data_IF_671291835835
#
_entry.id   IF_671291835835
#
_cell.length_a   1.000
_cell.length_b   1.000
_cell.length_c   1.000
_cell.angle_alpha   90.00
_cell.angle_beta   90.00
_cell.angle_gamma   90.00
#
_symmetry.space_group_name_H-M   'P 1'
#
loop_
_entity.id
_entity.type
_entity.pdbx_description
1 polymer ?
#
# COMPACT_ATOMS: atom_id res chain seq x y z
N UNK A 1 105.59 -24.41 -55.50
CA UNK A 1 104.63 -23.48 -55.33
C UNK A 1 103.19 -23.75 -55.74
N UNK A 2 103.08 -24.48 -56.65
CA UNK A 2 101.52 -24.64 -56.94
C UNK A 2 100.85 -25.55 -56.01
N UNK A 3 101.46 -26.54 -55.47
CA UNK A 3 100.63 -27.68 -54.23
C UNK A 3 100.61 -26.38 -52.97
N UNK A 4 101.26 -25.29 -52.34
CA UNK A 4 100.91 -24.45 -51.59
C UNK A 4 99.59 -23.39 -51.88
N UNK A 5 99.47 -22.88 -53.10
CA UNK A 5 98.43 -22.49 -53.61
C UNK A 5 97.11 -23.17 -53.98
N UNK A 6 97.22 -24.56 -54.46
CA UNK A 6 96.14 -25.25 -54.14
C UNK A 6 95.60 -25.54 -52.77
N UNK A 7 96.28 -25.93 -51.56
CA UNK A 7 95.50 -26.14 -50.46
C UNK A 7 95.33 -24.89 -49.71
N UNK A 8 95.93 -23.51 -50.08
CA UNK A 8 94.94 -22.27 -49.81
C UNK A 8 94.14 -22.15 -50.00
N UNK A 9 93.94 -22.15 -51.99
CA UNK A 9 92.56 -22.49 -51.89
C UNK A 9 91.41 -23.22 -51.77
N UNK A 10 91.70 -24.48 -51.31
CA UNK A 10 90.81 -25.58 -51.20
C UNK A 10 90.60 -25.19 -49.78
N UNK A 11 91.21 -24.71 -48.18
CA UNK A 11 90.87 -23.93 -47.46
C UNK A 11 90.10 -22.90 -47.20
N UNK A 12 90.33 -22.20 -48.12
CA UNK A 12 89.36 -21.09 -48.33
C UNK A 12 87.75 -21.70 -48.88
N UNK A 13 87.81 -22.41 -50.15
CA UNK A 13 86.62 -23.18 -50.33
C UNK A 13 86.38 -23.63 -49.21
N UNK A 14 86.55 -24.73 -48.62
CA UNK A 14 85.99 -25.39 -47.02
C UNK A 14 85.57 -24.05 -45.89
N UNK A 15 86.00 -22.67 -46.07
CA UNK A 15 85.33 -21.69 -45.45
C UNK A 15 84.15 -20.93 -45.93
N UNK A 16 84.23 -21.13 -46.97
CA UNK A 16 82.94 -20.53 -47.77
C UNK A 16 82.48 -21.56 -47.55
N UNK A 17 82.03 -22.58 -47.89
CA UNK A 17 81.04 -23.85 -48.07
C UNK A 17 80.42 -23.95 -46.48
N UNK A 18 81.52 -23.27 -45.22
CA UNK A 18 80.97 -23.75 -43.75
C UNK A 18 79.98 -22.03 -43.68
N UNK A 19 80.68 -20.71 -44.04
CA UNK A 19 79.98 -20.02 -44.22
C UNK A 19 78.70 -19.97 -45.18
N UNK A 20 77.98 -20.84 -46.36
CA UNK A 20 77.23 -20.98 -46.59
C UNK A 20 75.98 -21.58 -46.14
N UNK A 21 76.64 -22.76 -45.02
CA UNK A 21 75.73 -23.53 -44.81
C UNK A 21 74.99 -22.67 -44.07
N UNK A 22 76.36 -21.92 -42.85
CA UNK A 22 75.86 -21.45 -41.83
C UNK A 22 74.25 -20.25 -42.01
N UNK A 23 74.77 -19.53 -43.45
CA UNK A 23 73.81 -18.25 -43.95
C UNK A 23 72.33 -19.42 -44.51
N UNK A 24 72.66 -20.44 -45.36
CA UNK A 24 71.59 -21.30 -45.22
C UNK A 24 70.46 -21.59 -44.42
N UNK A 25 71.18 -21.87 -43.12
CA UNK A 25 70.66 -22.67 -41.66
C UNK A 25 69.68 -21.38 -41.38
N UNK A 26 70.79 -20.06 -41.16
CA UNK A 26 69.75 -19.03 -40.67
C UNK A 26 68.78 -18.35 -41.31
N UNK A 27 68.75 -18.24 -42.99
CA UNK A 27 67.65 -18.09 -43.90
C UNK A 27 66.20 -19.08 -43.71
N UNK A 28 66.55 -20.45 -43.28
CA UNK A 28 65.48 -21.62 -43.52
C UNK A 28 64.85 -20.73 -41.72
N UNK A 29 65.56 -20.34 -40.68
CA UNK A 29 65.22 -20.46 -39.81
C UNK A 29 64.57 -19.04 -39.81
N UNK A 30 64.78 -17.84 -40.14
CA UNK A 30 64.68 -16.28 -40.26
C UNK A 30 62.97 -16.97 -40.97
N UNK A 31 62.68 -17.74 -42.32
CA UNK A 31 61.91 -18.02 -42.91
C UNK A 31 60.47 -18.60 -42.35
N UNK A 32 61.07 -19.24 -41.21
CA UNK A 32 60.16 -20.24 -40.47
C UNK A 32 59.70 -19.30 -39.11
N UNK A 33 60.67 -18.02 -38.45
CA UNK A 33 60.23 -17.38 -37.77
C UNK A 33 58.90 -15.79 -38.46
N UNK A 34 58.93 -15.66 -39.73
CA UNK A 34 58.51 -14.98 -40.46
C UNK A 34 56.49 -15.98 -40.56
N UNK A 35 56.73 -17.11 -40.70
CA UNK A 35 55.69 -17.67 -41.04
C UNK A 35 54.63 -17.98 -39.64
N UNK A 36 55.47 -18.26 -38.78
CA UNK A 36 55.18 -18.36 -36.99
C UNK A 36 54.56 -17.25 -37.04
N UNK A 37 55.30 -15.57 -37.43
CA UNK A 37 54.56 -14.43 -36.98
C UNK A 37 53.17 -14.17 -37.44
N UNK A 38 53.49 -14.16 -39.17
CA UNK A 38 52.29 -14.06 -39.96
C UNK A 38 50.58 -15.36 -39.22
N UNK A 39 51.28 -16.19 -38.89
CA UNK A 39 50.26 -17.29 -38.38
C UNK A 39 49.82 -17.19 -37.27
N UNK A 40 50.36 -16.13 -36.54
CA UNK A 40 50.29 -15.36 -34.86
C UNK A 40 49.21 -14.09 -35.10
N UNK A 41 50.21 -13.77 -36.41
CA UNK A 41 49.00 -12.23 -36.57
C UNK A 41 47.50 -12.36 -36.96
N UNK A 42 47.36 -13.56 -37.70
CA UNK A 42 45.74 -14.15 -38.28
C UNK A 42 45.07 -15.07 -36.94
N UNK A 43 45.90 -15.31 -36.55
CA UNK A 43 45.51 -16.27 -34.85
C UNK A 43 44.70 -15.84 -33.99
N UNK A 44 45.51 -14.86 -33.95
CA UNK A 44 45.29 -13.77 -32.59
C UNK A 44 44.70 -12.60 -32.66
N UNK A 45 44.79 -12.26 -34.01
CA UNK A 45 44.17 -10.88 -34.57
C UNK A 45 43.45 -10.67 -35.74
N UNK A 46 43.27 -11.60 -35.74
CA UNK A 46 42.46 -11.78 -37.38
C UNK A 46 42.53 -10.97 -38.93
N UNK A 47 44.41 -10.83 -38.35
CA UNK A 47 44.89 -9.66 -39.43
C UNK A 47 45.50 -10.40 -40.74
N UNK A 48 45.26 -10.12 -41.50
CA UNK A 48 46.14 -10.57 -42.87
C UNK A 48 47.60 -9.83 -43.08
N UNK A 49 48.82 -10.11 -43.55
CA UNK A 49 50.06 -8.80 -43.37
C UNK A 49 49.59 -7.95 -44.21
N UNK A 50 48.84 -7.57 -45.47
CA UNK A 50 48.56 -6.59 -45.86
C UNK A 50 47.67 -5.20 -45.55
N UNK A 51 46.40 -5.45 -44.62
CA UNK A 51 45.96 -5.69 -43.57
C UNK A 51 46.70 -4.87 -42.03
N UNK A 52 47.85 -5.85 -41.63
CA UNK A 52 48.54 -5.34 -40.99
C UNK A 52 49.85 -4.20 -41.24
N UNK A 53 50.29 -4.13 -42.56
CA UNK A 53 50.79 -3.05 -42.90
C UNK A 53 50.14 -1.91 -43.32
N UNK A 54 48.99 -1.82 -43.94
CA UNK A 54 48.00 -1.05 -44.16
C UNK A 54 47.74 -0.09 -42.86
N UNK A 55 47.42 -0.78 -41.46
CA UNK A 55 47.19 -0.25 -40.33
C UNK A 55 47.93 -0.07 -39.25
N UNK A 56 49.24 -0.86 -39.24
CA UNK A 56 50.08 -0.71 -38.40
C UNK A 56 51.06 0.69 -38.60
N UNK A 57 51.11 1.54 -37.83
CA UNK A 57 52.24 2.04 -37.13
C UNK A 57 53.31 1.72 -36.36
N UNK A 58 54.57 2.02 -37.14
CA UNK A 58 55.60 0.98 -36.90
C UNK A 58 56.09 2.33 -35.50
N UNK A 59 56.33 1.03 -34.13
CA UNK A 59 56.53 2.01 -33.27
C UNK A 59 58.23 2.57 -33.25
N UNK A 60 58.49 3.55 -32.61
CA UNK A 60 59.59 3.67 -32.80
C UNK A 60 61.19 3.68 -32.04
N UNK A 61 60.40 2.84 -30.55
CA UNK A 61 61.10 2.18 -30.06
C UNK A 61 60.10 0.65 -29.54
N UNK A 62 61.20 -0.26 -30.36
CA UNK A 62 60.16 -1.66 -30.65
C UNK A 62 60.65 -2.40 -29.11
N UNK A 63 61.52 -2.30 -28.05
CA UNK A 63 61.95 -2.66 -27.20
C UNK A 63 60.88 -2.42 -26.26
N UNK A 64 60.54 -0.97 -25.96
CA UNK A 64 59.78 -0.45 -25.14
C UNK A 64 58.43 -0.30 -25.53
N UNK A 65 57.52 -0.88 -26.71
CA UNK A 65 56.66 -1.26 -26.84
C UNK A 65 56.84 -2.89 -26.71
N UNK A 66 57.47 -3.56 -26.67
CA UNK A 66 57.55 -4.78 -26.14
C UNK A 66 57.09 -4.75 -24.82
N UNK A 67 57.95 -4.50 -24.06
CA UNK A 67 57.77 -3.93 -22.58
C UNK A 67 56.33 -3.54 -22.32
N UNK A 68 55.71 -2.91 -22.94
CA UNK A 68 55.02 -2.22 -22.70
C UNK A 68 53.49 -3.08 -22.83
N UNK A 69 53.65 -3.71 -23.67
CA UNK A 69 52.65 -5.12 -23.82
C UNK A 69 52.97 -6.16 -23.29
N UNK A 70 53.90 -6.59 -22.96
CA UNK A 70 54.09 -7.98 -21.66
C UNK A 70 53.41 -7.09 -20.43
N UNK A 71 54.13 -5.78 -20.12
CA UNK A 71 52.82 -5.16 -18.81
C UNK A 71 51.41 -5.36 -18.91
N UNK A 72 50.79 -4.88 -20.12
CA UNK A 72 48.98 -5.00 -20.42
C UNK A 72 48.69 -6.49 -20.17
N UNK A 73 49.19 -7.26 -21.25
CA UNK A 73 48.89 -8.86 -20.85
C UNK A 73 49.01 -9.26 -19.47
N UNK A 74 49.61 -8.67 -18.47
CA UNK A 74 49.73 -9.10 -17.26
C UNK A 74 48.46 -8.24 -16.60
N UNK A 75 48.76 -7.24 -16.64
CA UNK A 75 47.44 -6.68 -16.10
C UNK A 75 45.86 -7.30 -16.64
N UNK A 76 45.96 -7.19 -17.92
CA UNK A 76 44.39 -8.56 -18.21
C UNK A 76 44.65 -9.41 -17.46
N UNK A 77 45.63 -10.43 -17.46
CA UNK A 77 45.61 -12.01 -16.81
C UNK A 77 45.49 -11.46 -16.03
N UNK A 78 45.68 -10.53 -14.67
CA UNK A 78 45.63 -10.05 -13.33
C UNK A 78 43.98 -9.58 -13.03
N UNK A 79 43.38 -9.49 -13.78
CA UNK A 79 42.03 -8.84 -13.58
C UNK A 79 41.03 -10.24 -13.98
N UNK A 80 41.57 -11.62 -14.05
CA UNK A 80 40.28 -12.11 -14.06
C UNK A 80 39.72 -12.33 -15.45
N UNK A 81 38.77 -13.34 -15.23
CA UNK A 81 37.62 -13.68 -15.95
C UNK A 81 36.59 -12.35 -15.37
N UNK A 82 36.29 -11.15 -15.89
CA UNK A 82 35.83 -9.72 -15.91
C UNK A 82 34.34 -10.15 -16.59
N UNK A 83 33.38 -10.55 -16.17
CA UNK A 83 32.37 -10.92 -16.41
C UNK A 83 31.83 -9.45 -17.47
N UNK A 84 31.58 -9.12 -18.37
CA UNK A 84 31.52 -7.90 -19.16
C UNK A 84 30.00 -7.50 -18.66
N UNK A 85 29.20 -8.94 -18.80
CA UNK A 85 27.63 -8.59 -18.99
C UNK A 85 27.29 -7.97 -17.71
N UNK A 86 28.30 -8.11 -16.41
CA UNK A 86 28.16 -7.85 -15.54
C UNK A 86 27.51 -6.11 -15.04
N UNK A 87 27.60 -5.51 -16.47
CA UNK A 87 27.83 -3.99 -16.16
C UNK A 87 26.15 -3.97 -16.62
N UNK A 88 25.76 -4.45 -17.93
CA UNK A 88 24.34 -4.41 -18.45
C UNK A 88 23.80 -4.77 -17.16
N UNK A 89 23.58 -5.67 -16.99
CA UNK A 89 23.01 -6.35 -15.70
C UNK A 89 22.76 -5.81 -14.48
N UNK A 90 24.20 -4.76 -13.99
CA UNK A 90 23.90 -3.81 -12.97
C UNK A 90 23.00 -2.95 -13.13
N UNK A 91 23.12 -2.63 -14.14
CA UNK A 91 22.55 -1.16 -14.34
C UNK A 91 20.76 -1.22 -14.84
N UNK A 92 20.26 -2.62 -15.24
CA UNK A 92 18.69 -3.18 -15.11
C UNK A 92 18.56 -3.31 -13.64
N UNK A 93 19.19 -3.88 -12.87
CA UNK A 93 18.94 -4.16 -11.54
C UNK A 93 18.55 -3.12 -10.71
N UNK A 94 19.64 -2.11 -11.02
CA UNK A 94 19.74 -0.05 -10.73
C UNK A 94 18.44 0.32 -10.98
N UNK A 95 18.21 0.25 -12.21
CA UNK A 95 16.65 0.71 -12.49
C UNK A 95 16.03 0.36 -12.47
N UNK A 96 15.76 -1.10 -11.80
CA UNK A 96 14.47 -1.60 -11.08
C UNK A 96 13.88 -1.45 -9.41
N UNK A 97 15.75 -1.40 -9.00
CA UNK A 97 15.85 -0.81 -7.65
C UNK A 97 14.86 0.62 -7.47
N UNK A 98 15.53 1.60 -8.17
CA UNK A 98 14.78 2.98 -8.38
C UNK A 98 13.54 2.98 -8.50
N UNK A 99 13.18 1.98 -9.46
CA UNK A 99 11.66 2.40 -9.57
C UNK A 99 10.61 1.83 -8.58
N UNK A 100 11.43 0.62 -8.13
CA UNK A 100 10.58 0.11 -6.94
C UNK A 100 10.44 0.57 -5.74
N UNK A 101 11.64 1.45 -5.38
CA UNK A 101 12.03 2.07 -3.85
C UNK A 101 10.97 3.20 -4.21
N UNK A 102 11.03 3.92 -5.72
CA UNK A 102 9.82 4.68 -5.34
C UNK A 102 8.81 4.62 -5.45
N UNK A 103 8.02 3.59 -6.26
CA UNK A 103 6.60 2.69 -5.62
C UNK A 103 6.47 2.72 -4.38
N UNK A 104 7.56 1.53 -3.68
CA UNK A 104 6.84 1.69 -2.08
C UNK A 104 7.00 2.87 -1.15
N UNK A 105 7.81 4.09 -1.77
CA UNK A 105 7.70 5.26 -1.22
C UNK A 105 6.31 6.06 -1.03
N UNK A 106 5.58 5.87 -2.62
CA UNK A 106 4.15 6.05 -2.74
C UNK A 106 3.49 5.22 -2.19
N UNK A 107 3.59 4.07 -1.99
CA UNK A 107 2.28 3.76 -1.21
C UNK A 107 2.56 3.62 0.35
N UNK A 108 3.69 3.62 0.46
CA UNK A 108 4.24 4.12 2.39
C UNK A 108 3.10 5.61 2.45
N UNK A 109 3.22 6.65 1.77
CA UNK A 109 3.19 8.00 1.69
C UNK A 109 1.21 8.02 1.74
N UNK A 110 0.44 7.36 0.70
CA UNK A 110 -0.76 6.82 0.67
C UNK A 110 -1.17 5.89 1.29
N UNK A 111 -0.39 5.05 2.52
CA UNK A 111 -1.03 4.33 3.96
C UNK A 111 -0.91 5.67 4.69
N UNK A 112 0.68 6.29 4.86
CA UNK A 112 -0.03 7.35 6.14
C UNK A 112 -0.86 8.42 5.47
N UNK A 113 -1.49 8.53 4.61
CA UNK A 113 -2.22 9.98 4.27
C UNK A 113 -3.66 9.02 4.51
N UNK A 114 -3.77 7.73 4.29
CA UNK A 114 -5.04 6.95 4.86
C UNK A 114 -5.27 6.80 6.00
N UNK A 115 -4.30 6.62 7.30
CA UNK A 115 -4.21 6.27 8.59
C UNK A 115 -4.87 7.88 8.73
N UNK A 116 -3.92 8.93 8.15
CA UNK A 116 -4.66 9.99 8.92
C UNK A 116 -6.21 10.49 9.10
N UNK A 117 -6.48 10.07 7.62
CA UNK A 117 -7.84 10.56 7.40
C UNK A 117 -8.82 9.21 8.30
N UNK A 118 -8.31 8.24 8.58
CA UNK A 118 -9.24 7.46 9.50
C UNK A 118 -9.21 8.08 10.96
N UNK A 119 -8.04 8.36 11.73
CA UNK A 119 -8.14 9.00 12.95
C UNK A 119 -9.12 10.15 12.47
N UNK A 120 -8.63 11.01 11.68
CA UNK A 120 -10.12 12.40 11.89
C UNK A 120 -10.96 12.13 11.38
N UNK A 121 -11.70 11.20 10.69
CA UNK A 121 -13.02 10.27 10.41
C UNK A 121 -13.27 10.14 11.83
N UNK A 122 -12.58 9.42 12.67
CA UNK A 122 -12.64 8.81 13.84
C UNK A 122 -12.93 9.92 15.07
N UNK A 123 -12.33 10.93 15.24
CA UNK A 123 -12.59 11.68 16.03
C UNK A 123 -13.61 12.79 15.61
N UNK A 124 -14.04 12.92 14.26
CA UNK A 124 -15.29 13.74 14.16
C UNK A 124 -16.41 12.52 14.53
N UNK A 125 -16.29 11.26 14.04
CA UNK A 125 -17.74 10.30 14.49
C UNK A 125 -17.76 10.68 16.36
N UNK A 126 -16.54 10.39 16.58
CA UNK A 126 -16.10 10.53 18.69
C UNK A 126 -17.47 11.66 19.09
N UNK A 127 -17.14 12.98 18.05
CA UNK A 127 -17.40 14.46 18.47
C UNK A 127 -18.87 14.31 18.48
N UNK A 128 -19.59 13.63 17.42
CA UNK A 128 -20.99 13.78 16.64
C UNK A 128 -21.86 13.02 17.45
N UNK A 129 -21.21 11.88 17.99
CA UNK A 129 -21.57 10.63 18.47
C UNK A 129 -22.07 11.06 19.91
N UNK A 130 -21.01 12.09 20.49
CA UNK A 130 -21.31 12.59 21.87
C UNK A 130 -22.18 13.70 21.97
N UNK A 131 -22.15 14.46 20.86
CA UNK A 131 -22.97 15.47 21.19
C UNK A 131 -24.75 15.10 21.00
N UNK A 132 -24.78 14.44 20.48
CA UNK A 132 -26.02 13.72 19.58
C UNK A 132 -26.85 13.05 21.25
N UNK A 133 -25.66 11.97 21.50
CA UNK A 133 -25.88 11.20 22.37
C UNK A 133 -26.61 12.16 23.88
N UNK A 134 -25.94 13.03 24.28
CA UNK A 134 -26.53 13.83 25.16
C UNK A 134 -27.89 14.78 25.50
N UNK A 135 -27.71 15.46 23.59
CA UNK A 135 -29.02 15.97 23.10
C UNK A 135 -30.18 14.72 23.08
N UNK A 136 -30.07 13.69 22.69
CA UNK A 136 -31.09 12.29 22.77
C UNK A 136 -31.42 11.83 24.39
N UNK A 137 -30.13 12.22 25.39
CA UNK A 137 -30.21 11.92 26.45
C UNK A 137 -31.19 13.12 27.37
N UNK A 138 -30.95 14.18 26.79
CA UNK A 138 -31.56 15.25 27.29
C UNK A 138 -33.21 15.58 26.93
N UNK A 139 -33.36 15.02 25.58
CA UNK A 139 -35.21 14.70 25.15
C UNK A 139 -35.64 13.57 25.82
N UNK A 140 -35.10 12.59 25.68
CA UNK A 140 -35.57 11.44 26.19
C UNK A 140 -35.66 11.65 27.85
N UNK A 141 -35.05 11.79 29.02
CA UNK A 141 -35.88 12.18 30.36
C UNK A 141 -36.91 13.22 30.40
N UNK A 142 -36.83 14.49 29.52
CA UNK A 142 -38.48 14.88 28.96
C UNK A 142 -39.72 13.80 28.02
N UNK A 143 -39.22 13.61 26.93
CA UNK A 143 -40.07 12.84 26.53
C UNK A 143 -41.19 11.74 27.59
N UNK A 144 -39.68 11.12 28.39
CA UNK A 144 -40.48 9.86 29.77
C UNK A 144 -41.18 10.33 30.20
N UNK A 145 -40.66 11.71 31.54
CA UNK A 145 -41.76 12.07 32.26
C UNK A 145 -42.94 12.61 31.76
N UNK A 146 -43.21 13.11 30.35
CA UNK A 146 -44.62 13.36 29.87
C UNK A 146 -45.40 12.18 29.61
N UNK A 147 -44.69 11.14 29.04
CA UNK A 147 -45.56 10.08 28.69
C UNK A 147 -46.26 9.15 29.57
N UNK A 148 -45.07 8.99 30.81
CA UNK A 148 -45.31 8.22 31.95
C UNK A 148 -46.14 9.03 33.21
N UNK A 149 -46.08 10.76 33.11
CA UNK A 149 -46.85 11.68 33.70
C UNK A 149 -45.95 11.80 34.71
N UNK A 150 -44.68 11.72 34.81
CA UNK A 150 -43.79 11.93 35.74
C UNK A 150 -42.58 10.69 36.16
N UNK A 151 -41.56 10.35 36.85
CA UNK A 151 -40.64 10.11 36.94
C UNK A 151 -39.50 10.59 36.60
N UNK A 152 -38.36 10.46 36.34
CA UNK A 152 -36.84 10.00 35.51
C UNK A 152 -36.61 8.86 34.82
N UNK A 153 -35.96 9.46 33.97
CA UNK A 153 -35.16 8.50 32.92
C UNK A 153 -34.10 9.18 32.32
N UNK A 154 -33.01 8.18 32.05
CA UNK A 154 -31.96 8.34 31.82
C UNK A 154 -30.59 7.37 30.68
N UNK A 155 -30.11 7.97 29.91
CA UNK A 155 -29.56 7.37 28.90
C UNK A 155 -27.94 6.83 29.54
N UNK A 156 -27.04 6.44 29.95
CA UNK A 156 -25.80 5.87 30.49
C UNK A 156 -24.89 4.99 29.33
N UNK A 157 -23.76 5.88 28.99
CA UNK A 157 -22.90 4.72 28.70
C UNK A 157 -21.79 3.83 29.54
N UNK A 158 -22.00 2.68 29.10
CA UNK A 158 -21.07 1.63 29.59
C UNK A 158 -19.79 2.01 30.31
N UNK A 159 -19.07 2.75 29.21
CA UNK A 159 -17.82 2.91 28.93
C UNK A 159 -17.54 4.51 28.17
N UNK A 160 -17.54 5.62 28.98
CA UNK A 160 -17.12 6.52 28.62
C UNK A 160 -15.99 7.06 27.85
N UNK A 161 -14.57 6.30 28.06
CA UNK A 161 -13.66 6.81 27.61
C UNK A 161 -13.81 6.11 26.15
N UNK A 162 -14.31 5.15 25.52
CA UNK A 162 -14.16 4.63 24.48
C UNK A 162 -16.21 4.51 23.94
N UNK A 163 -16.64 5.68 23.79
CA UNK A 163 -17.88 6.03 23.00
C UNK A 163 -18.51 5.51 22.03
N UNK A 164 -17.47 5.09 21.04
CA UNK A 164 -17.44 4.70 19.86
C UNK A 164 -18.55 3.24 20.15
N UNK A 165 -17.65 2.35 20.78
CA UNK A 165 -17.89 0.61 21.20
C UNK A 165 -18.77 0.34 22.34
N UNK A 166 -18.35 1.86 23.21
CA UNK A 166 -19.37 1.86 24.47
C UNK A 166 -21.26 0.93 24.38
N UNK A 167 -21.44 0.09 25.32
CA UNK A 167 -22.73 0.06 25.60
C UNK A 167 -24.09 1.09 26.14
N UNK A 168 -25.11 1.17 25.92
CA UNK A 168 -25.90 1.74 26.21
C UNK A 168 -26.35 1.18 27.59
N UNK A 169 -26.85 2.07 28.93
CA UNK A 169 -27.72 1.34 29.99
C UNK A 169 -28.70 2.02 30.07
N UNK A 170 -29.95 1.59 30.27
CA UNK A 170 -31.18 2.62 30.19
C UNK A 170 -31.53 2.16 31.35
N UNK A 171 -31.51 3.61 32.28
CA UNK A 171 -32.21 4.15 33.50
C UNK A 171 -33.13 4.63 33.38
N UNK A 172 -34.46 4.17 33.85
CA UNK A 172 -35.65 4.92 33.66
C UNK A 172 -36.70 4.17 35.78
N UNK A 173 -36.84 5.12 36.18
CA UNK A 173 -38.13 5.29 37.06
C UNK A 173 -39.12 5.97 37.39
N UNK A 174 -40.04 5.12 36.64
CA UNK A 174 -41.82 4.83 36.78
C UNK A 174 -42.22 5.97 37.77
N UNK A 175 -43.17 6.76 37.70
CA UNK A 175 -43.99 7.54 38.70
C UNK A 175 -44.54 6.66 40.05
N UNK A 176 -44.32 6.23 41.30
CA UNK A 176 -44.48 5.70 42.40
C UNK A 176 -43.92 4.36 42.34
N UNK A 177 -42.54 3.74 41.71
CA UNK A 177 -41.88 2.80 41.54
C UNK A 177 -40.69 3.39 41.87
N UNK A 178 -40.02 2.36 42.78
CA UNK A 178 -38.48 2.32 43.15
C UNK A 178 -37.71 0.80 42.22
N UNK A 179 -37.28 1.14 40.99
CA UNK A 179 -37.07 -0.14 40.15
C UNK A 179 -35.55 -0.27 39.93
N UNK A 180 -34.79 -1.13 40.22
CA UNK A 180 -33.28 -0.97 39.69
C UNK A 180 -32.86 -1.15 38.48
N UNK A 181 -33.78 -2.39 37.72
CA UNK A 181 -33.70 -3.21 36.69
C UNK A 181 -34.89 -3.42 35.32
N UNK A 182 -34.82 -2.61 34.42
CA UNK A 182 -35.96 -2.62 33.29
C UNK A 182 -36.53 -4.22 33.39
N UNK A 183 -35.79 -4.79 33.69
CA UNK A 183 -36.68 -6.39 33.30
C UNK A 183 -37.94 -6.27 34.20
N UNK A 184 -37.71 -5.29 35.48
CA UNK A 184 -38.82 -5.74 36.34
C UNK A 184 -39.96 -4.90 35.91
N UNK A 185 -39.85 -4.05 35.29
CA UNK A 185 -41.38 -3.77 34.49
C UNK A 185 -41.82 -4.37 33.46
N UNK A 186 -43.42 -3.58 33.61
CA UNK A 186 -44.69 -4.77 32.97
C UNK A 186 -44.40 -4.25 31.48
N UNK A 187 -44.86 -5.12 30.08
CA UNK A 187 -44.88 -5.46 28.96
C UNK A 187 -44.84 -3.84 27.95
N UNK A 188 -46.39 -3.07 29.05
CA UNK A 188 -46.68 -2.21 28.54
C UNK A 188 -45.77 -0.64 28.66
N UNK A 189 -44.80 -0.60 30.18
CA UNK A 189 -44.18 0.39 30.19
C UNK A 189 -42.45 -0.18 29.63
N UNK A 190 -42.33 -0.87 29.04
CA UNK A 190 -40.97 -1.66 28.48
C UNK A 190 -41.41 -0.94 26.97
N UNK A 191 -42.29 -1.23 26.51
CA UNK A 191 -42.99 -0.47 25.45
C UNK A 191 -42.85 1.01 25.01
N UNK A 192 -43.62 1.47 26.13
CA UNK A 192 -43.48 3.33 26.37
C UNK A 192 -41.93 3.53 26.71
N UNK A 193 -40.57 3.32 27.59
CA UNK A 193 -39.89 3.56 27.40
C UNK A 193 -39.30 3.69 25.88
N UNK A 194 -39.52 2.55 25.04
CA UNK A 194 -38.79 2.18 23.96
C UNK A 194 -39.31 3.63 23.02
N UNK A 195 -40.24 4.01 23.21
CA UNK A 195 -41.39 5.03 22.03
C UNK A 195 -40.97 5.80 22.80
N UNK A 196 -40.54 6.35 23.86
CA UNK A 196 -39.91 7.73 24.74
C UNK A 196 -38.26 8.16 23.82
N UNK A 197 -38.13 7.10 24.37
CA UNK A 197 -36.41 6.98 23.12
C UNK A 197 -36.75 7.27 21.90
N UNK A 198 -37.28 6.73 20.97
CA UNK A 198 -37.70 6.96 19.69
C UNK A 198 -38.17 8.23 19.59
N UNK A 199 -38.87 9.30 20.44
CA UNK A 199 -39.22 10.14 20.42
C UNK A 199 -37.98 10.87 20.74
N UNK A 200 -37.02 10.83 21.63
CA UNK A 200 -35.94 11.56 21.89
C UNK A 200 -34.85 11.66 20.54
N UNK A 201 -34.74 10.34 20.03
CA UNK A 201 -34.55 10.38 19.02
C UNK A 201 -34.88 11.55 17.67
N UNK A 202 -36.00 10.96 17.04
CA UNK A 202 -36.65 11.85 16.45
C UNK A 202 -36.62 13.93 17.13
N UNK A 203 -36.98 14.13 18.02
CA UNK A 203 -36.42 15.85 18.60
C UNK A 203 -35.22 15.87 17.84
N UNK A 204 -34.28 15.26 17.79
CA UNK A 204 -32.57 15.92 17.67
C UNK A 204 -32.42 15.89 16.52
N UNK A 205 -33.61 15.07 15.84
CA UNK A 205 -33.60 14.81 13.83
C UNK A 205 -34.61 14.00 13.13
N UNK A 206 -35.57 15.35 13.48
CA UNK A 206 -36.91 15.08 13.09
C UNK A 206 -37.32 14.51 11.69
N UNK A 207 -37.93 13.79 11.40
CA UNK A 207 -38.59 12.90 9.94
C UNK A 207 -39.22 13.95 9.40
N UNK A 208 -39.36 13.89 8.37
CA UNK A 208 -40.45 14.58 7.22
C UNK A 208 -41.14 14.17 7.52
N UNK A 209 -41.78 12.00 7.73
CA UNK A 209 -43.53 11.21 8.13
C UNK A 209 -42.41 10.21 8.83
N UNK A 210 -43.73 9.50 9.60
CA UNK A 210 -43.01 8.61 10.68
C UNK A 210 -44.64 7.65 10.54
N UNK A 211 -43.95 6.50 10.12
CA UNK A 211 -44.89 5.49 10.48
C UNK A 211 -44.76 4.65 11.86
N UNK A 212 -46.18 4.47 12.42
CA UNK A 212 -46.32 3.30 13.52
C UNK A 212 -47.28 2.64 13.37
N UNK A 213 -46.73 1.56 13.68
CA UNK A 213 -47.88 0.09 13.66
C UNK A 213 -47.98 -0.28 14.75
N UNK A 214 -49.10 -0.65 15.43
CA UNK A 214 -50.01 -1.13 16.23
C UNK A 214 -49.04 -1.00 17.68
N UNK A 215 -47.57 0.35 17.96
CA UNK A 215 -47.27 0.43 18.93
C UNK A 215 -47.84 0.58 20.34
N UNK A 216 -49.16 1.45 19.97
CA UNK A 216 -49.83 1.31 21.71
C UNK A 216 -50.92 -0.09 22.05
N UNK A 217 -50.53 -0.95 21.46
CA UNK A 217 -51.06 -2.28 21.40
C UNK A 217 -50.95 -3.24 22.93
N UNK A 218 -49.59 -2.09 23.45
CA UNK A 218 -49.39 -3.06 25.01
C UNK A 218 -49.60 -2.01 26.31
N UNK A 219 -50.48 -0.62 25.63
CA UNK A 219 -50.63 0.65 26.91
C UNK A 219 -52.03 -0.05 27.12
N UNK A 220 -52.26 0.93 28.38
CA UNK A 220 -53.22 0.89 29.10
C UNK A 220 -53.91 2.08 29.40
N UNK A 221 -55.07 2.35 29.11
CA UNK A 221 -55.99 3.41 27.99
C UNK A 221 -55.28 4.89 28.92
N UNK A 222 -54.59 5.28 29.97
CA UNK A 222 -54.36 5.98 30.29
C UNK A 222 -53.28 6.38 29.16
N UNK A 223 -52.25 5.25 29.05
CA UNK A 223 -50.93 5.45 28.47
C UNK A 223 -50.91 5.69 27.07
N UNK A 224 -52.12 5.19 26.62
CA UNK A 224 -52.82 5.51 25.38
C UNK A 224 -53.42 6.87 25.17
N UNK A 225 -53.91 7.45 25.98
CA UNK A 225 -54.06 8.70 25.97
C UNK A 225 -53.22 10.03 25.82
N UNK A 226 -52.13 9.48 26.62
CA UNK A 226 -50.76 10.86 26.98
C UNK A 226 -49.82 9.83 25.65
N UNK A 227 -50.05 8.91 25.02
CA UNK A 227 -49.03 8.73 23.78
C UNK A 227 -49.96 9.64 22.63
N UNK A 228 -51.31 9.33 22.74
CA UNK A 228 -51.75 10.23 21.56
C UNK A 228 -51.54 11.95 21.91
N UNK A 229 -51.91 12.69 23.08
CA UNK A 229 -51.71 13.59 22.99
C UNK A 229 -50.56 14.43 22.89
N UNK A 230 -49.45 13.08 23.10
CA UNK A 230 -47.72 13.26 22.98
C UNK A 230 -47.49 13.66 20.98
N UNK A 231 -48.58 12.88 20.00
CA UNK A 231 -48.51 12.37 18.74
C UNK A 231 -48.90 13.91 18.48
N UNK A 232 -49.83 14.15 19.41
CA UNK A 232 -50.94 15.30 18.41
C UNK A 232 -49.89 16.63 18.71
N UNK A 233 -48.74 16.63 19.61
CA UNK A 233 -48.08 17.58 19.92
C UNK A 233 -47.24 17.86 19.17
N UNK A 234 -46.48 16.53 18.25
CA UNK A 234 -45.85 16.58 17.72
C UNK A 234 -46.12 16.22 15.99
N UNK A 235 -46.78 16.53 15.68
CA UNK A 235 -47.55 16.36 14.28
C UNK A 235 -47.81 18.05 14.21
N UNK A 236 -47.64 18.61 14.72
CA UNK A 236 -47.03 20.02 13.78
C UNK A 236 -45.99 20.38 13.37
N UNK A 237 -44.29 19.27 13.51
CA UNK A 237 -43.51 19.40 12.29
C UNK A 237 -42.90 17.79 12.01
N UNK A 238 -44.18 16.88 12.11
CA UNK A 238 -43.78 15.36 11.37
C UNK A 238 -45.22 15.15 11.53
N UNK A 239 -45.12 14.61 10.15
CA UNK A 239 -46.02 13.94 9.83
C UNK A 239 -46.48 12.13 10.31
N UNK A 240 -47.86 11.90 11.14
CA UNK A 240 -47.28 10.14 11.59
C UNK A 240 -48.44 9.39 10.89
N UNK A 241 -48.24 8.68 10.36
CA UNK A 241 -49.49 7.62 9.98
C UNK A 241 -49.61 6.74 10.91
N UNK A 242 -50.11 6.34 11.64
CA UNK A 242 -50.79 5.35 12.75
C UNK A 242 -51.84 4.22 12.29
N UNK A 243 -51.49 3.06 12.58
CA UNK A 243 -52.05 1.81 11.91
C UNK A 243 -52.60 1.44 13.53
N UNK A 244 -53.58 1.57 14.42
CA UNK A 244 -53.89 1.01 15.63
C UNK A 244 -55.43 0.63 15.39
N UNK A 245 -55.96 -0.49 16.63
CA UNK A 245 -56.95 -0.67 16.78
C UNK A 245 -57.34 0.16 18.16
N UNK A 246 -56.96 0.91 18.82
CA UNK A 246 -57.04 1.67 20.18
C UNK A 246 -57.85 2.70 19.86
N UNK A 247 -59.29 2.81 20.55
CA UNK A 247 -59.91 4.42 20.39
C UNK A 247 -59.31 5.65 20.53
N UNK A 248 -58.39 5.60 21.51
CA UNK A 248 -57.70 6.66 22.27
C UNK A 248 -56.75 7.32 21.26
N UNK A 249 -56.22 6.43 20.38
CA UNK A 249 -55.16 6.95 19.36
C UNK A 249 -55.90 7.54 18.17
N UNK A 250 -57.23 6.88 17.94
CA UNK A 250 -58.00 7.10 17.28
C UNK A 250 -58.51 8.72 17.31
N UNK A 251 -59.10 8.70 18.46
CA UNK A 251 -59.88 10.00 18.48
C UNK A 251 -59.28 11.55 18.68
N UNK A 252 -57.85 11.52 18.81
CA UNK A 252 -57.00 12.46 18.38
C UNK A 252 -56.32 12.55 16.80
N UNK A 253 -56.53 11.60 15.82
CA UNK A 253 -56.18 11.98 14.45
C UNK A 253 -56.97 13.17 14.00
N UNK A 254 -56.16 13.62 13.07
CA UNK A 254 -56.73 14.66 12.31
C UNK A 254 -57.91 14.36 10.57
N UNK A 255 -57.25 12.75 10.61
CA UNK A 255 -57.96 12.08 9.87
C UNK A 255 -58.22 10.65 9.80
N UNK A 256 -58.94 9.84 9.71
CA UNK A 256 -59.03 8.49 9.54
C UNK A 256 -59.51 7.50 8.61
N UNK A 257 -58.71 6.81 8.40
CA UNK A 257 -58.86 5.88 7.47
C UNK A 257 -59.58 4.44 7.36
N UNK A 258 -60.34 4.02 7.16
CA UNK A 258 -60.75 2.70 7.48
C UNK A 258 -60.22 1.61 6.43
N UNK A 259 -59.76 0.41 6.98
CA UNK A 259 -59.56 -0.64 5.80
C UNK A 259 -60.19 -1.77 5.78
N UNK A 260 -61.34 -2.20 5.25
CA UNK A 260 -61.53 -2.77 4.71
C UNK A 260 -61.93 -4.15 4.43
#
# INVERSE_FOLDING_TARGET
NMRVEERALSGDKEKMNGELVRLEERKIQMVHEYDDTIKKLYDEYGLTRSEAEEKGEIPEDIPAAQRRLAELRTKIRSLGSVNVSAIEEYREVSERYEFMTAQVADVENSRDALYKLINSLTDQMKALFTERFYAINAHFSRVFSELFGGGTAELKLTDPDNTLESGIEIIAQPPGKTISIIEQLSGGEKALIAISIYFAVMKVNPPPFCILDEVDAAFDDVNVTRFADYLARMSEGTQFIVITHRRGSMEKADMLYGVT
#
